data_IF_956554881562
#
_entry.id   IF_956554881562
#
_cell.length_a   1.000
_cell.length_b   1.000
_cell.length_c   1.000
_cell.angle_alpha   90.00
_cell.angle_beta   90.00
_cell.angle_gamma   90.00
#
_symmetry.space_group_name_H-M   'P 1'
#
loop_
_entity.id
_entity.type
_entity.pdbx_description
1 polymer ?
#
# COMPACT_ATOMS: atom_id res chain seq x y z
N UNK A 1 0.44 -14.10 -12.90
CA UNK A 1 1.16 -15.97 -12.89
C UNK A 1 0.28 -16.14 -14.24
N UNK A 2 -1.02 -16.44 -14.50
CA UNK A 2 -1.43 -16.99 -15.59
C UNK A 2 -1.63 -16.21 -16.83
N UNK A 3 -1.77 -14.71 -17.20
CA UNK A 3 -1.20 -14.25 -18.24
C UNK A 3 -0.02 -14.37 -18.74
N UNK A 4 0.92 -14.53 -18.12
CA UNK A 4 2.51 -14.63 -18.46
C UNK A 4 2.98 -16.00 -18.97
N UNK A 5 2.11 -17.29 -18.58
CA UNK A 5 1.81 -18.56 -18.67
C UNK A 5 1.35 -18.74 -20.32
N UNK A 6 0.32 -18.10 -20.72
CA UNK A 6 -0.40 -18.07 -21.75
C UNK A 6 -0.03 -17.11 -22.89
N UNK A 7 0.64 -16.03 -22.57
CA UNK A 7 1.53 -15.29 -23.70
C UNK A 7 2.81 -15.22 -23.04
N UNK A 8 4.26 -16.01 -23.19
CA UNK A 8 5.25 -15.72 -22.73
C UNK A 8 6.53 -15.15 -23.28
N UNK A 9 7.22 -14.21 -22.98
CA UNK A 9 7.98 -13.76 -23.59
C UNK A 9 7.26 -12.08 -23.95
N UNK A 10 6.41 -12.25 -23.48
CA UNK A 10 5.52 -10.36 -23.83
C UNK A 10 5.07 -9.65 -22.37
N UNK A 11 5.94 -8.64 -21.76
CA UNK A 11 5.29 -8.01 -20.41
C UNK A 11 4.30 -7.55 -20.76
N UNK A 12 3.98 -6.69 -22.04
CA UNK A 12 2.90 -5.94 -22.20
C UNK A 12 1.58 -6.69 -22.18
N UNK A 13 1.54 -7.95 -22.57
CA UNK A 13 0.11 -8.98 -22.60
C UNK A 13 0.27 -9.17 -21.44
N UNK A 14 1.18 -9.63 -20.47
CA UNK A 14 0.99 -9.95 -18.97
C UNK A 14 0.40 -8.94 -17.97
N UNK A 15 1.00 -7.77 -18.48
CA UNK A 15 0.42 -6.36 -17.68
C UNK A 15 -1.06 -6.20 -18.40
N UNK A 16 -1.59 -6.09 -19.41
CA UNK A 16 -2.74 -6.05 -19.93
C UNK A 16 -4.15 -7.25 -18.82
N UNK A 17 -2.84 -8.17 -18.95
CA UNK A 17 -4.06 -9.16 -18.10
C UNK A 17 -4.14 -9.00 -16.76
N UNK A 18 -3.32 -8.63 -15.80
CA UNK A 18 -3.57 -8.08 -14.90
C UNK A 18 -4.51 -6.59 -14.66
N UNK A 19 -4.51 -5.68 -15.21
CA UNK A 19 -4.96 -4.68 -15.21
C UNK A 19 -6.46 -5.07 -15.08
N UNK A 20 -6.91 -6.06 -16.35
CA UNK A 20 -8.38 -6.60 -16.57
C UNK A 20 -8.63 -7.80 -15.40
N UNK A 21 -7.91 -8.34 -14.87
CA UNK A 21 -8.07 -9.61 -14.01
C UNK A 21 -8.44 -9.44 -12.48
N UNK A 22 -7.37 -8.13 -12.66
CA UNK A 22 -7.10 -8.06 -11.11
C UNK A 22 -7.37 -6.59 -10.38
N UNK A 23 -7.11 -5.63 -11.28
CA UNK A 23 -7.43 -4.39 -10.82
C UNK A 23 -8.98 -3.72 -11.04
N UNK A 24 -9.45 -4.37 -12.15
CA UNK A 24 -10.69 -4.57 -12.11
C UNK A 24 -11.50 -4.79 -10.92
N UNK A 25 -11.37 -5.92 -10.29
CA UNK A 25 -12.06 -6.84 -9.40
C UNK A 25 -11.62 -6.03 -7.91
N UNK A 26 -10.20 -5.77 -7.38
CA UNK A 26 -10.37 -4.69 -6.59
C UNK A 26 -10.66 -3.59 -6.58
N UNK A 27 -10.89 -2.82 -7.83
CA UNK A 27 -11.65 -1.78 -7.53
C UNK A 27 -13.14 -2.10 -7.19
N UNK A 28 -13.63 -2.96 -7.99
CA UNK A 28 -15.13 -3.56 -7.33
C UNK A 28 -15.08 -4.14 -6.19
N UNK A 29 -14.19 -4.78 -5.51
CA UNK A 29 -14.16 -4.96 -3.90
C UNK A 29 -14.20 -3.34 -3.08
N UNK A 30 -13.76 -2.43 -3.59
CA UNK A 30 -13.40 -1.23 -2.66
C UNK A 30 -14.84 -0.59 -3.20
N UNK A 31 -15.26 -0.55 -4.15
CA UNK A 31 -16.80 0.02 -4.32
C UNK A 31 -17.96 -1.18 -3.45
N UNK A 32 -17.81 -2.05 -3.37
CA UNK A 32 -18.84 -3.09 -2.56
C UNK A 32 -18.62 -2.57 -0.87
N UNK A 33 -17.77 -2.34 -0.50
CA UNK A 33 -17.02 -2.31 0.83
C UNK A 33 -17.81 -0.75 0.95
N UNK A 34 -17.28 0.08 0.48
CA UNK A 34 -18.23 1.35 0.31
C UNK A 34 -19.62 1.49 0.67
N UNK A 35 -20.17 0.56 -0.80
CA UNK A 35 -21.86 0.29 -0.28
C UNK A 35 -22.62 -0.44 0.31
N UNK A 36 -21.69 -1.35 1.08
CA UNK A 36 -21.92 -2.10 2.62
C UNK A 36 -21.94 -1.04 3.49
N UNK A 37 -21.01 0.32 3.79
CA UNK A 37 -21.01 1.18 4.54
C UNK A 37 -22.04 2.22 4.40
N UNK A 38 -22.09 2.11 2.91
CA UNK A 38 -23.58 3.38 2.84
C UNK A 38 -24.82 2.66 3.08
N UNK A 39 -24.93 1.18 3.53
CA UNK A 39 -26.10 0.73 4.05
C UNK A 39 -26.38 0.73 5.20
N UNK A 40 -25.16 0.61 6.10
CA UNK A 40 -24.96 0.59 7.67
C UNK A 40 -25.40 1.78 7.82
N UNK A 41 -25.27 2.88 7.24
CA UNK A 41 -25.97 4.87 7.19
C UNK A 41 -26.98 5.14 6.90
N UNK A 42 -27.99 3.79 6.42
CA UNK A 42 -28.78 4.27 5.67
C UNK A 42 -29.03 5.05 4.10
N UNK A 43 -28.26 5.58 3.81
CA UNK A 43 -27.40 6.16 2.79
C UNK A 43 -28.95 5.34 1.09
N UNK A 44 -29.17 5.69 0.59
CA UNK A 44 -29.67 5.67 -0.68
C UNK A 44 -28.72 4.82 -1.34
N UNK A 45 -29.12 3.46 -2.20
CA UNK A 45 -28.00 2.93 -2.79
C UNK A 45 -27.62 3.79 -3.98
N UNK A 46 -28.43 4.13 -5.16
CA UNK A 46 -28.08 5.10 -6.15
C UNK A 46 -27.57 5.87 -5.93
N UNK A 47 -27.78 7.02 -4.65
CA UNK A 47 -27.01 8.18 -4.68
C UNK A 47 -25.40 7.37 -4.33
N UNK A 48 -25.42 6.87 -3.12
CA UNK A 48 -23.60 6.40 -3.01
C UNK A 48 -22.99 5.82 -4.03
N UNK A 49 -24.03 5.26 -5.16
CA UNK A 49 -23.16 4.48 -6.52
C UNK A 49 -22.57 5.66 -7.48
N UNK A 50 -23.91 6.59 -7.60
CA UNK A 50 -23.57 7.59 -8.74
C UNK A 50 -22.40 8.20 -8.01
N UNK A 51 -22.15 8.61 -6.66
CA UNK A 51 -20.98 9.78 -6.02
C UNK A 51 -19.55 8.64 -6.43
N UNK A 52 -19.89 7.39 -5.87
CA UNK A 52 -18.41 6.54 -6.29
C UNK A 52 -18.34 6.80 -7.67
N UNK A 53 -19.02 5.86 -8.57
CA UNK A 53 -18.34 6.22 -10.18
C UNK A 53 -17.76 7.85 -10.20
N UNK A 54 -18.82 8.53 -9.92
CA UNK A 54 -18.36 10.39 -10.63
C UNK A 54 -16.48 10.93 -9.55
N UNK A 55 -16.94 10.29 -8.36
CA UNK A 55 -15.23 10.27 -7.30
C UNK A 55 -14.59 9.51 -8.11
N UNK A 56 -14.73 8.05 -8.78
CA UNK A 56 -13.28 7.92 -9.95
C UNK A 56 -13.53 7.76 -10.78
N UNK A 57 -14.36 8.61 -11.44
CA UNK A 57 -14.11 9.22 -12.78
C UNK A 57 -12.58 10.14 -12.89
N UNK A 58 -13.33 11.38 -11.80
CA UNK A 58 -12.69 12.55 -11.50
C UNK A 58 -11.44 12.47 -10.79
N UNK A 59 -10.92 11.44 -10.04
CA UNK A 59 -9.90 10.80 -9.06
C UNK A 59 -9.22 9.75 -10.64
N UNK A 60 -9.24 9.38 -10.99
CA UNK A 60 -8.73 8.45 -12.62
C UNK A 60 -8.48 9.52 -13.43
N UNK A 61 -9.08 10.61 -13.52
CA UNK A 61 -8.19 11.57 -14.28
C UNK A 61 -7.50 12.28 -13.92
N UNK A 62 -7.41 13.15 -12.56
CA UNK A 62 -6.51 13.33 -11.86
C UNK A 62 -5.00 13.13 -11.77
N UNK A 63 -5.48 11.65 -11.09
CA UNK A 63 -4.53 10.53 -11.03
C UNK A 63 -3.52 10.58 -12.38
N UNK A 64 -4.02 10.42 -13.80
CA UNK A 64 -3.21 10.57 -14.66
C UNK A 64 -2.56 11.26 -15.00
N UNK A 65 -3.11 12.77 -14.89
CA UNK A 65 -2.54 14.44 -14.94
C UNK A 65 -1.60 14.19 -14.38
N UNK A 66 -1.20 13.88 -12.70
CA UNK A 66 -0.40 14.03 -11.93
C UNK A 66 1.11 13.18 -12.33
N UNK A 67 0.13 11.58 -12.64
CA UNK A 67 1.35 10.92 -12.79
C UNK A 67 2.50 11.61 -14.17
N UNK A 68 1.62 11.92 -15.33
CA UNK A 68 2.17 12.65 -16.01
C UNK A 68 3.19 13.60 -15.75
N UNK A 69 2.65 14.55 -14.97
CA UNK A 69 3.70 15.82 -14.50
C UNK A 69 4.89 15.32 -13.73
N UNK A 70 4.22 14.32 -12.91
CA UNK A 70 5.59 13.83 -12.02
C UNK A 70 6.96 13.46 -12.83
N UNK A 71 6.34 12.30 -13.51
CA UNK A 71 7.39 11.67 -14.46
C UNK A 71 8.04 13.05 -15.57
N UNK A 72 7.51 13.39 -15.95
CA UNK A 72 7.73 14.81 -17.31
C UNK A 72 8.82 15.85 -15.40
N UNK A 73 8.87 15.99 -14.74
CA UNK A 73 9.70 16.51 -14.12
C UNK A 73 10.82 16.21 -13.45
N UNK A 74 10.28 14.76 -12.69
CA UNK A 74 11.29 14.18 -12.28
C UNK A 74 11.85 12.80 -12.56
N UNK A 75 11.97 12.78 -14.06
CA UNK A 75 12.28 11.42 -15.03
C UNK A 75 13.91 10.88 -14.26
N UNK A 76 14.63 11.74 -13.91
CA UNK A 76 15.90 11.38 -13.75
C UNK A 76 16.06 10.79 -12.43
N UNK A 77 15.17 11.13 -11.38
CA UNK A 77 15.19 10.65 -9.76
C UNK A 77 14.30 9.57 -9.82
N UNK A 78 13.47 9.29 -10.84
CA UNK A 78 12.50 7.96 -11.02
C UNK A 78 13.29 7.05 -11.02
N UNK A 79 14.12 7.18 -11.73
CA UNK A 79 15.08 6.32 -12.38
C UNK A 79 16.15 5.81 -11.54
N UNK A 80 16.34 6.66 -10.75
CA UNK A 80 17.83 6.11 -9.64
C UNK A 80 17.12 4.93 -9.12
N UNK A 81 18.20 4.58 -7.94
CA UNK A 81 18.24 3.12 -7.47
C UNK A 81 17.78 3.50 -6.14
N UNK A 82 18.68 5.05 -5.54
CA UNK A 82 18.23 5.46 -3.81
C UNK A 82 17.12 6.20 -4.20
N UNK A 83 16.34 7.27 -5.24
CA UNK A 83 15.33 8.03 -5.03
C UNK A 83 15.79 9.41 -4.65
N UNK A 84 15.36 10.06 -3.66
CA UNK A 84 15.23 10.91 -2.77
C UNK A 84 13.99 10.77 -1.54
N UNK A 85 14.70 11.09 -0.20
CA UNK A 85 13.66 10.98 0.82
C UNK A 85 11.91 11.27 0.36
N UNK A 86 11.67 12.22 -0.87
CA UNK A 86 10.23 12.71 -1.26
C UNK A 86 9.86 11.79 -2.46
N UNK A 87 10.58 11.65 -3.18
CA UNK A 87 10.82 10.93 -4.50
C UNK A 87 10.73 9.67 -4.94
N UNK A 88 10.43 8.77 -5.12
CA UNK A 88 10.83 7.51 -5.07
C UNK A 88 10.40 6.79 -6.34
N UNK A 89 11.43 6.17 -7.57
CA UNK A 89 10.86 5.02 -8.47
C UNK A 89 10.44 3.48 -7.85
N UNK A 90 10.39 3.62 -6.65
CA UNK A 90 10.25 2.42 -6.16
C UNK A 90 9.07 1.24 -7.10
N UNK A 91 7.73 2.38 -6.90
CA UNK A 91 6.53 1.70 -7.45
C UNK A 91 6.47 1.39 -8.92
N UNK A 92 7.21 2.38 -9.07
CA UNK A 92 7.32 2.08 -11.16
C UNK A 92 8.43 1.23 -11.25
N UNK A 93 9.73 1.43 -11.03
CA UNK A 93 10.50 -0.03 -10.90
C UNK A 93 9.81 -1.40 -10.16
N UNK A 94 8.95 -1.54 -9.51
CA UNK A 94 7.76 -3.08 -9.25
C UNK A 94 7.38 -3.31 -9.92
N UNK A 95 6.73 -2.42 -10.90
CA UNK A 95 5.60 -2.44 -11.94
C UNK A 95 6.13 -3.23 -13.24
N UNK A 96 7.65 -2.62 -13.30
CA UNK A 96 8.62 -2.96 -14.23
C UNK A 96 8.92 -4.76 -14.19
N UNK A 97 9.40 -4.59 -12.82
CA UNK A 97 9.76 -6.17 -12.36
C UNK A 97 9.10 -6.92 -12.63
N UNK A 98 8.06 -6.22 -12.07
CA UNK A 98 6.63 -7.63 -11.95
C UNK A 98 6.05 -7.58 -13.55
N UNK A 99 5.94 -6.87 -14.64
CA UNK A 99 5.96 -7.68 -16.02
C UNK A 99 6.72 -7.82 -16.46
N UNK A 100 8.45 -8.01 -16.22
CA UNK A 100 9.07 -9.22 -16.34
C UNK A 100 9.06 -10.00 -15.94
N UNK A 101 9.38 -10.36 -14.76
CA UNK A 101 9.52 -11.85 -14.00
C UNK A 101 8.48 -12.64 -13.86
N UNK A 102 7.10 -12.11 -14.36
CA UNK A 102 5.82 -12.59 -14.40
C UNK A 102 5.56 -12.63 -15.55
N UNK A 103 5.81 -11.84 -16.82
CA UNK A 103 5.53 -11.96 -17.98
C UNK A 103 6.15 -12.19 -18.87
N UNK A 104 7.45 -11.98 -19.10
CA UNK A 104 8.68 -12.29 -20.22
C UNK A 104 9.58 -13.81 -19.20
N UNK A 105 9.89 -13.82 -17.89
CA UNK A 105 10.57 -14.85 -17.84
C UNK A 105 9.95 -16.04 -16.41
N UNK A 106 8.29 -15.75 -17.04
CA UNK A 106 7.47 -16.65 -15.86
C UNK A 106 7.94 -18.26 -16.01
N UNK A 107 8.01 -18.48 -17.09
CA UNK A 107 8.43 -20.24 -17.16
C UNK A 107 9.57 -20.24 -16.70
N UNK A 108 11.14 -19.70 -16.75
CA UNK A 108 12.62 -19.53 -16.47
C UNK A 108 12.79 -19.65 -15.14
N UNK A 109 11.54 -18.22 -14.31
CA UNK A 109 11.60 -18.17 -12.76
C UNK A 109 10.83 -19.20 -11.90
N UNK A 110 9.83 -19.14 -12.41
CA UNK A 110 8.93 -19.85 -11.71
C UNK A 110 8.31 -21.41 -11.89
N UNK A 111 8.61 -21.91 -12.79
CA UNK A 111 8.52 -23.55 -13.27
C UNK A 111 9.12 -24.26 -11.98
N UNK A 112 8.47 -25.52 -12.00
CA UNK A 112 8.82 -26.81 -10.89
C UNK A 112 10.40 -26.83 -11.55
N UNK A 113 11.46 -26.86 -10.80
CA UNK A 113 12.96 -27.09 -11.23
C UNK A 113 13.54 -26.13 -11.24
N UNK A 114 12.85 -24.69 -11.24
CA UNK A 114 13.57 -23.34 -11.29
C UNK A 114 13.89 -23.20 -9.58
N UNK A 115 14.29 -21.94 -9.46
CA UNK A 115 15.08 -20.77 -8.41
C UNK A 115 14.15 -20.04 -7.33
N UNK A 116 12.71 -20.23 -8.29
CA UNK A 116 11.66 -20.04 -7.28
C UNK A 116 10.31 -20.36 -7.46
N UNK A 117 10.17 -21.70 -7.73
CA UNK A 117 9.40 -23.01 -7.74
C UNK A 117 8.51 -22.83 -6.10
N UNK A 118 9.10 -22.61 -5.09
CA UNK A 118 8.38 -22.25 -3.92
C UNK A 118 7.70 -20.95 -3.66
N UNK A 119 7.48 -20.14 -4.67
CA UNK A 119 7.03 -18.87 -5.25
C UNK A 119 5.24 -19.40 -5.59
N UNK A 120 5.20 -20.31 -5.95
CA UNK A 120 3.50 -21.20 -6.88
C UNK A 120 3.26 -21.77 -5.27
N UNK A 121 4.45 -22.66 -4.85
CA UNK A 121 3.77 -23.34 -3.64
C UNK A 121 3.21 -22.69 -2.43
N UNK A 122 3.88 -21.48 -2.45
CA UNK A 122 3.43 -20.46 -1.38
C UNK A 122 1.84 -20.13 -1.22
N UNK A 123 1.60 -20.64 -2.68
CA UNK A 123 -0.59 -20.47 -2.48
C UNK A 123 -0.78 -21.48 -1.89
N UNK A 124 -0.47 -22.57 -2.23
CA UNK A 124 -1.08 -24.00 -1.65
C UNK A 124 -0.51 -23.79 0.37
N UNK A 125 0.84 -23.15 0.41
CA UNK A 125 1.02 -23.18 2.04
C UNK A 125 0.08 -21.97 2.53
N UNK A 126 -0.23 -20.94 1.77
CA UNK A 126 -1.26 -19.76 2.24
C UNK A 126 -2.40 -21.12 2.51
N UNK A 127 -3.16 -21.32 1.90
CA UNK A 127 -4.71 -22.38 1.81
C UNK A 127 -4.22 -23.47 2.78
N UNK A 128 -2.88 -24.23 3.33
CA UNK A 128 -3.19 -24.84 4.00
C UNK A 128 -3.09 -24.15 5.83
N UNK A 129 -2.32 -22.94 5.89
CA UNK A 129 -1.82 -22.49 6.87
C UNK A 129 -3.25 -21.77 8.00
N UNK A 130 -4.65 -21.83 7.44
CA UNK A 130 -5.71 -21.21 8.41
C UNK A 130 -5.81 -22.86 9.19
N UNK A 131 -5.66 -24.31 8.33
CA UNK A 131 -6.54 -25.38 8.74
C UNK A 131 -5.72 -25.86 10.14
N UNK A 132 -4.41 -25.99 10.32
CA UNK A 132 -3.99 -26.43 11.33
C UNK A 132 -4.99 -24.92 12.95
N UNK A 133 -5.11 -24.11 12.88
CA UNK A 133 -5.61 -23.15 13.52
C UNK A 133 -7.47 -23.46 13.60
N UNK A 134 -7.49 -23.90 12.51
CA UNK A 134 -9.04 -24.44 12.79
C UNK A 134 -9.14 -25.36 13.21
N UNK A 135 -8.35 -26.87 13.23
CA UNK A 135 -8.68 -28.03 13.93
C UNK A 135 -8.34 -27.55 15.31
N UNK A 136 -7.27 -27.10 15.61
CA UNK A 136 -6.58 -27.01 16.75
C UNK A 136 -7.82 -25.91 17.42
N UNK A 137 -8.51 -25.10 17.11
CA UNK A 137 -9.98 -24.19 18.10
C UNK A 137 -11.00 -25.31 18.22
N UNK A 138 -11.51 -26.80 17.01
CA UNK A 138 -11.98 -27.96 17.29
C UNK A 138 -11.52 -28.61 18.07
N UNK A 139 -10.33 -28.99 18.17
CA UNK A 139 -9.55 -30.03 19.28
C UNK A 139 -9.78 -29.25 21.04
N UNK A 140 -8.84 -27.92 20.74
CA UNK A 140 -9.08 -27.46 22.13
C UNK A 140 -9.75 -25.87 22.20
N UNK A 141 -10.87 -25.77 22.69
CA UNK A 141 -11.87 -24.69 22.25
C UNK A 141 -11.63 -23.93 23.64
N UNK A 142 -10.78 -24.02 24.71
CA UNK A 142 -10.50 -23.49 26.15
C UNK A 142 -8.67 -22.29 25.63
N UNK A 143 -8.62 -22.67 24.64
CA UNK A 143 -7.02 -21.79 23.78
C UNK A 143 -7.43 -20.21 23.02
N UNK A 144 -8.76 -20.29 22.86
CA UNK A 144 -9.10 -19.15 22.32
C UNK A 144 -8.18 -18.72 20.93
N UNK A 145 -7.91 -19.98 20.47
CA UNK A 145 -7.67 -19.81 18.74
C UNK A 145 -8.88 -19.50 17.88
N UNK A 146 -9.87 -19.77 17.92
CA UNK A 146 -10.65 -18.57 17.60
C UNK A 146 -10.35 -17.12 17.42
N UNK A 147 -9.58 -16.57 18.31
CA UNK A 147 -9.33 -14.90 18.09
C UNK A 147 -8.41 -14.02 17.16
N UNK A 148 -7.89 -15.75 16.69
CA UNK A 148 -6.02 -15.18 15.61
C UNK A 148 -6.75 -15.57 14.28
N UNK A 149 -6.74 -14.64 13.66
CA UNK A 149 -7.48 -14.40 12.02
C UNK A 149 -6.00 -15.01 11.19
N UNK A 150 -5.38 -15.59 10.93
CA UNK A 150 -4.10 -15.98 9.96
C UNK A 150 -3.70 -15.79 9.24
N UNK A 151 -5.09 -16.07 8.28
CA UNK A 151 -4.93 -15.08 7.11
C UNK A 151 -4.34 -13.21 7.06
N UNK A 152 -4.74 -12.61 7.94
CA UNK A 152 -4.39 -11.06 8.33
C UNK A 152 -3.34 -11.37 8.61
N UNK A 153 -2.41 -11.90 9.24
CA UNK A 153 -1.16 -12.13 9.85
C UNK A 153 -0.24 -12.35 8.98
N UNK A 154 -0.47 -13.76 8.25
CA UNK A 154 0.46 -13.38 6.85
C UNK A 154 0.71 -12.87 5.64
N UNK A 155 -0.78 -11.85 5.81
CA UNK A 155 -0.73 -10.68 4.86
C UNK A 155 0.16 -9.80 5.55
N UNK A 156 -0.04 -9.44 6.37
CA UNK A 156 0.89 -8.28 7.25
C UNK A 156 2.35 -8.70 7.12
N UNK A 157 2.49 -9.99 7.65
CA UNK A 157 4.10 -10.41 7.39
C UNK A 157 4.51 -10.40 6.37
N UNK A 158 3.62 -10.73 4.78
CA UNK A 158 4.52 -10.18 4.12
C UNK A 158 4.93 -8.73 3.13
N UNK A 159 3.43 -8.17 4.17
CA UNK A 159 3.23 -6.59 3.82
C UNK A 159 5.09 -6.04 4.33
N UNK A 160 4.92 -6.50 5.35
CA UNK A 160 6.23 -5.60 5.97
C UNK A 160 7.66 -5.79 5.70
N UNK A 161 8.22 -6.71 4.85
CA UNK A 161 9.30 -6.78 4.47
C UNK A 161 10.09 -6.04 3.34
N UNK A 162 9.10 -5.03 2.96
CA UNK A 162 9.09 -3.99 2.06
C UNK A 162 8.57 -2.45 2.20
N UNK A 163 9.96 -1.74 1.93
CA UNK A 163 9.62 -0.20 2.10
C UNK A 163 10.13 0.35 3.80
N UNK A 164 10.38 1.54 3.34
CA UNK A 164 10.66 2.34 4.91
C UNK A 164 9.17 2.01 5.66
N UNK A 165 10.12 1.49 6.99
CA UNK A 165 8.94 0.72 8.24
C UNK A 165 9.46 2.19 9.60
N UNK A 166 9.78 3.14 9.24
CA UNK A 166 9.56 4.04 10.55
C UNK A 166 8.13 4.26 10.64
N UNK A 167 6.99 4.25 9.95
CA UNK A 167 5.63 4.80 10.48
C UNK A 167 5.12 3.51 10.67
N UNK A 168 5.45 2.42 10.87
CA UNK A 168 4.65 1.14 11.78
C UNK A 168 4.38 1.69 12.89
N UNK A 169 5.56 1.68 13.96
CA UNK A 169 5.64 2.09 14.99
C UNK A 169 4.52 2.71 15.85
N UNK A 170 4.39 3.98 14.63
CA UNK A 170 3.44 5.26 14.77
C UNK A 170 2.00 4.98 14.76
N UNK A 171 1.15 3.66 13.67
CA UNK A 171 0.43 3.27 13.28
C UNK A 171 -0.23 2.37 14.73
N UNK A 172 1.44 1.59 15.04
CA UNK A 172 0.18 0.54 16.40
C UNK A 172 0.50 1.47 17.38
N UNK A 173 0.89 2.55 17.94
CA UNK A 173 0.47 3.47 19.27
C UNK A 173 -0.36 4.05 18.81
N UNK A 174 -1.01 4.60 17.96
CA UNK A 174 -2.14 5.26 17.32
C UNK A 174 -3.45 4.06 17.39
N UNK A 175 -3.34 2.90 17.13
CA UNK A 175 -4.15 2.02 17.01
C UNK A 175 -4.23 1.43 18.50
N UNK A 176 -3.65 1.33 19.62
CA UNK A 176 -3.66 1.01 20.85
C UNK A 176 -4.56 1.71 21.55
N UNK A 177 -3.55 2.98 21.17
CA UNK A 177 -4.89 4.34 22.13
C UNK A 177 -6.20 4.57 21.41
N UNK A 178 -6.64 4.56 20.44
CA UNK A 178 -8.00 4.10 19.57
C UNK A 178 -8.73 2.94 19.83
N UNK A 179 -8.34 1.81 19.68
CA UNK A 179 -8.91 0.54 19.81
C UNK A 179 -8.59 0.30 21.07
N UNK A 180 -8.06 0.23 21.75
CA UNK A 180 -8.17 -0.43 23.16
C UNK A 180 -8.49 0.41 24.51
N UNK A 181 -7.44 1.63 24.25
CA UNK A 181 -7.54 2.32 25.70
C UNK A 181 -9.07 3.13 25.15
N UNK A 182 -9.21 4.09 24.06
CA UNK A 182 -10.77 4.78 24.21
C UNK A 182 -11.67 3.68 23.66
N UNK A 183 -11.65 2.44 22.98
CA UNK A 183 -12.89 1.91 23.15
C UNK A 183 -13.31 0.95 24.21
N UNK A 184 -12.64 0.81 25.14
CA UNK A 184 -12.56 0.03 26.45
C UNK A 184 -13.00 1.22 27.28
N UNK A 185 -12.06 2.10 27.91
CA UNK A 185 -12.65 3.22 28.33
C UNK A 185 -13.19 4.55 28.65
N UNK A 186 -13.62 4.29 27.32
CA UNK A 186 -14.30 5.90 26.68
C UNK A 186 -15.20 5.46 25.38
N UNK A 187 -16.44 4.57 25.51
CA UNK A 187 -16.77 4.20 24.14
C UNK A 187 -18.30 4.82 23.75
N UNK A 188 -18.27 6.32 24.57
CA UNK A 188 -18.79 7.22 24.24
C UNK A 188 -17.86 7.90 23.24
N UNK A 189 -17.09 8.74 23.68
CA UNK A 189 -16.23 9.48 22.99
C UNK A 189 -15.57 8.40 21.30
N UNK A 190 -15.34 7.49 21.19
CA UNK A 190 -14.95 6.47 20.42
C UNK A 190 -15.99 6.19 19.48
N UNK A 191 -17.82 6.28 19.69
CA UNK A 191 -18.21 6.34 18.82
C UNK A 191 -18.74 7.62 18.41
N UNK A 192 -18.73 8.99 19.24
CA UNK A 192 -19.15 9.53 18.51
C UNK A 192 -17.53 10.28 18.23
N UNK A 193 -16.49 10.44 17.84
CA UNK A 193 -16.32 11.43 17.27
C UNK A 193 -14.97 10.07 16.42
N UNK A 194 -14.70 8.77 17.07
CA UNK A 194 -13.26 8.49 16.23
C UNK A 194 -13.62 8.16 14.91
N UNK A 195 -14.64 8.40 14.35
CA UNK A 195 -14.70 8.12 12.55
C UNK A 195 -14.48 9.32 12.12
N UNK A 196 -14.80 10.55 12.99
CA UNK A 196 -14.75 12.08 12.13
C UNK A 196 -13.48 12.71 11.90
N UNK A 197 -12.54 11.69 13.20
CA UNK A 197 -10.92 11.92 13.95
C UNK A 197 -10.26 11.44 12.57
N UNK A 198 -10.55 9.96 12.71
CA UNK A 198 -10.08 9.58 11.39
C UNK A 198 -10.42 9.92 10.08
N UNK A 199 -11.59 10.00 9.94
CA UNK A 199 -11.60 11.11 7.96
C UNK A 199 -10.73 12.50 8.31
N UNK A 200 -11.12 13.46 9.18
CA UNK A 200 -10.28 14.47 9.00
C UNK A 200 -8.40 14.44 8.93
N UNK A 201 -8.07 12.99 9.72
CA UNK A 201 -6.77 12.54 9.87
C UNK A 201 -6.27 12.94 7.99
N UNK A 202 -7.06 11.68 7.53
CA UNK A 202 -6.84 11.00 6.60
C UNK A 202 -6.82 11.87 5.10
N UNK A 203 -8.05 12.92 5.81
CA UNK A 203 -8.26 13.67 4.73
C UNK A 203 -7.47 15.14 4.43
N UNK A 204 -7.00 15.52 5.74
CA UNK A 204 -5.83 16.16 6.09
C UNK A 204 -4.16 16.14 5.88
N UNK A 205 -4.24 14.81 5.43
CA UNK A 205 -3.47 14.42 5.04
C UNK A 205 -2.82 14.02 3.76
N UNK A 206 -3.95 14.22 3.12
CA UNK A 206 -3.74 13.81 1.86
C UNK A 206 -3.70 15.55 1.01
N UNK A 207 -4.65 16.25 1.88
CA UNK A 207 -4.59 17.32 1.09
C UNK A 207 -3.11 17.95 1.41
N UNK A 208 -2.40 18.20 2.21
CA UNK A 208 -1.02 18.46 3.09
C UNK A 208 0.04 17.66 2.10
N UNK A 209 -0.19 16.39 1.73
CA UNK A 209 0.88 15.86 0.69
C UNK A 209 0.72 16.28 -0.44
N UNK A 210 -0.33 16.46 -1.07
CA UNK A 210 -0.95 17.19 -2.16
C UNK A 210 0.07 18.57 -2.48
N UNK A 211 -0.45 19.73 -1.59
CA UNK A 211 0.23 20.90 -1.36
C UNK A 211 1.84 21.04 -1.30
N UNK A 212 1.99 19.91 -0.48
CA UNK A 212 4.11 20.08 -0.13
C UNK A 212 4.54 19.35 -1.69
N UNK A 213 3.71 18.26 -2.20
CA UNK A 213 4.03 17.76 -3.51
C UNK A 213 4.46 18.85 -4.43
N UNK A 214 2.98 19.52 -4.61
CA UNK A 214 3.16 20.56 -5.53
C UNK A 214 4.06 22.10 -5.51
N UNK A 215 4.10 22.22 -4.01
CA UNK A 215 4.93 23.91 -3.58
C UNK A 215 6.25 23.76 -3.28
N UNK A 216 6.40 22.15 -2.77
CA UNK A 216 7.61 22.43 -1.83
C UNK A 216 8.58 20.99 -3.00
N UNK A 217 8.10 19.78 -2.70
CA UNK A 217 8.73 18.51 -3.85
C UNK A 217 9.08 18.59 -5.28
N UNK A 218 8.47 19.78 -5.63
CA UNK A 218 8.93 20.09 -7.32
C UNK A 218 8.19 19.26 -8.43
N UNK A 219 7.20 18.59 -7.73
CA UNK A 219 5.71 17.80 -8.59
C UNK A 219 5.63 19.12 -9.85
N UNK A 220 5.73 20.25 -9.69
CA UNK A 220 5.36 21.55 -10.42
C UNK A 220 6.60 21.92 -11.17
N UNK A 221 7.78 21.23 -11.10
CA UNK A 221 9.41 21.96 -12.14
C UNK A 221 10.07 22.44 -10.80
N UNK A 222 9.91 23.13 -9.90
CA UNK A 222 10.91 24.06 -9.03
C UNK A 222 10.40 23.77 -7.74
N UNK A 223 11.52 22.50 -7.01
CA UNK A 223 11.43 21.74 -5.95
C UNK A 223 12.31 22.97 -4.87
N UNK A 224 11.40 23.60 -3.96
CA UNK A 224 12.45 24.34 -2.98
C UNK A 224 12.89 23.50 -1.53
N UNK A 225 13.93 23.56 -1.49
CA UNK A 225 13.88 23.03 -0.49
C UNK A 225 13.51 23.44 0.89
N UNK A 226 13.26 22.34 2.12
CA UNK A 226 13.00 22.91 2.91
C UNK A 226 13.69 23.73 4.01
N UNK A 227 13.68 24.96 4.53
CA UNK A 227 15.16 25.38 5.66
C UNK A 227 15.27 23.88 6.47
N UNK A 228 16.74 23.94 6.39
CA UNK A 228 17.31 23.01 7.49
C UNK A 228 16.72 23.10 9.21
N UNK A 229 16.17 22.15 9.66
CA UNK A 229 15.87 22.40 11.14
C UNK A 229 15.98 20.56 11.97
N UNK A 230 15.72 21.15 13.34
CA UNK A 230 16.24 19.90 14.38
C UNK A 230 15.64 18.85 13.36
N UNK A 231 14.27 18.37 12.61
CA UNK A 231 13.87 16.94 11.56
C UNK A 231 13.81 17.11 9.93
N UNK A 232 15.10 18.15 9.85
CA UNK A 232 14.70 18.13 8.80
C UNK A 232 16.83 18.94 8.16
N UNK A 233 17.35 17.68 7.69
CA UNK A 233 18.73 18.31 7.60
C UNK A 233 19.36 18.20 6.13
N UNK A 234 19.36 19.69 5.77
CA UNK A 234 19.63 19.57 4.09
C UNK A 234 21.28 19.66 4.27
N UNK A 235 21.62 18.20 3.99
CA UNK A 235 23.34 17.66 3.54
C UNK A 235 23.24 17.35 2.16
N UNK A 236 24.18 18.20 1.66
CA UNK A 236 24.16 17.89 0.17
C UNK A 236 25.52 16.62 -0.29
N UNK A 237 25.44 15.53 1.03
CA UNK A 237 26.50 14.77 1.09
C UNK A 237 25.53 13.53 1.38
N UNK A 238 25.84 12.45 -0.23
CA UNK A 238 24.73 11.27 0.32
C UNK A 238 24.93 10.19 1.68
N UNK A 239 26.45 10.97 1.94
CA UNK A 239 27.39 9.91 3.03
C UNK A 239 26.59 10.56 4.10
N UNK A 240 26.20 11.70 4.48
CA UNK A 240 26.24 12.58 5.35
C UNK A 240 24.22 11.91 6.22
N UNK A 241 23.51 11.36 5.12
CA UNK A 241 22.28 11.32 5.41
C UNK A 241 21.40 10.40 6.33
N UNK A 242 21.99 10.46 7.64
CA UNK A 242 21.39 9.79 8.83
C UNK A 242 20.87 10.55 9.76
N UNK A 243 19.35 10.43 9.59
CA UNK A 243 18.29 11.16 10.26
C UNK A 243 18.69 10.69 11.79
N UNK A 244 19.03 10.28 11.96
CA UNK A 244 19.31 9.87 13.13
C UNK A 244 20.65 10.32 14.09
N UNK A 245 21.13 11.35 13.29
CA UNK A 245 22.34 11.68 13.83
C UNK A 245 23.48 11.24 14.79
N UNK A 246 23.54 9.65 14.29
CA UNK A 246 24.51 8.82 14.96
C UNK A 246 25.71 8.53 13.80
N UNK A 247 26.73 10.25 14.29
CA UNK A 247 28.11 9.70 13.69
C UNK A 247 28.26 8.44 13.19
N UNK A 248 28.35 8.30 12.04
CA UNK A 248 29.15 6.80 11.62
C UNK A 248 30.55 6.82 11.92
N UNK A 249 30.85 6.61 13.04
CA UNK A 249 32.56 6.52 13.32
C UNK A 249 33.02 4.87 12.70
N UNK A 250 33.83 5.83 11.05
CA UNK A 250 34.69 5.27 10.09
C UNK A 250 34.19 4.16 9.00
#
# INVERSE_FOLDING_TARGET
MIGGYIHPGNPVANMYFTLYGYNSVQQAFAMLQDLKQGQYVKLSPRSTFAAQILGSIIGSIFNYIMMENIVDNQADILRSIEGTAIWSGQNVQQYNTQGITWGALAKHMYSAGSRYEWVNFSLALGFALPLPFYFGDKLFPKLGLRNINVPILVWYIGWLCVGVNSSITSYFIVAFGSQWYLRVYHPNLFKKYNYILAAGLTGGAQVMVFILSFAVAGASGAGHNFPSWWGNHLSTDTASYNFDRCYFND
#
